data_IF_155808962289
#
_entry.id   IF_155808962289
#
_cell.length_a   1.000
_cell.length_b   1.000
_cell.length_c   1.000
_cell.angle_alpha   90.00
_cell.angle_beta   90.00
_cell.angle_gamma   90.00
#
_symmetry.space_group_name_H-M   'P 1'
#
loop_
_entity.id
_entity.type
_entity.pdbx_description
1 polymer ?
#
# COMPACT_ATOMS: atom_id res chain seq x y z
N UNK A 1 35.18 -17.23 2.43
CA UNK A 1 34.53 -17.49 0.86
C UNK A 1 33.20 -17.99 1.48
N UNK A 2 32.38 -16.94 1.57
CA UNK A 2 31.08 -17.70 1.70
C UNK A 2 30.28 -17.80 0.48
N UNK A 3 29.93 -18.93 -0.23
CA UNK A 3 29.62 -19.20 -1.38
C UNK A 3 28.27 -18.83 -1.79
N UNK A 4 27.89 -17.84 -2.92
CA UNK A 4 27.45 -17.18 -3.55
C UNK A 4 26.25 -18.08 -4.05
N UNK A 5 25.66 -19.22 -3.57
CA UNK A 5 24.69 -19.87 -3.98
C UNK A 5 23.26 -18.97 -4.40
N UNK A 6 22.68 -18.68 -5.57
CA UNK A 6 21.28 -18.04 -5.72
C UNK A 6 20.49 -19.29 -5.17
N UNK A 7 19.56 -18.89 -3.78
CA UNK A 7 18.34 -19.16 -3.59
C UNK A 7 17.44 -19.36 -4.89
N UNK A 8 17.50 -20.31 -4.95
CA UNK A 8 16.46 -20.75 -6.21
C UNK A 8 14.97 -20.46 -5.32
N UNK A 9 14.21 -20.12 -5.94
CA UNK A 9 12.83 -19.79 -4.92
C UNK A 9 12.08 -21.05 -4.52
N UNK A 10 12.25 -22.23 -4.82
CA UNK A 10 12.03 -23.42 -4.14
C UNK A 10 12.54 -23.90 -2.62
N UNK A 11 14.39 -23.27 -2.21
CA UNK A 11 14.36 -23.82 -1.53
C UNK A 11 13.95 -22.31 -0.48
N UNK A 12 13.93 -21.41 -0.83
CA UNK A 12 13.57 -20.19 0.20
C UNK A 12 11.96 -20.74 0.67
N UNK A 13 11.20 -20.97 0.10
CA UNK A 13 9.72 -21.11 -0.01
C UNK A 13 9.59 -22.31 0.98
N UNK A 14 10.24 -23.74 1.28
CA UNK A 14 10.29 -24.28 1.94
C UNK A 14 10.87 -23.89 3.58
N UNK A 15 12.13 -22.95 3.71
CA UNK A 15 12.83 -22.53 4.67
C UNK A 15 11.78 -21.68 5.16
N UNK A 16 10.89 -20.78 4.55
CA UNK A 16 10.09 -19.82 5.23
C UNK A 16 9.07 -20.45 6.09
N UNK A 17 8.29 -21.33 5.47
CA UNK A 17 7.06 -22.15 5.87
C UNK A 17 7.87 -23.37 7.27
N UNK A 18 9.12 -23.63 7.19
CA UNK A 18 9.54 -24.29 8.38
C UNK A 18 9.62 -23.34 9.36
N UNK A 19 10.28 -21.59 9.32
CA UNK A 19 10.39 -20.81 9.95
C UNK A 19 8.83 -20.07 10.91
N UNK A 20 8.21 -20.02 9.61
CA UNK A 20 6.38 -20.20 10.11
C UNK A 20 5.98 -20.70 11.13
N UNK A 21 6.25 -22.04 11.18
CA UNK A 21 5.67 -23.14 11.85
C UNK A 21 6.08 -22.96 12.95
N UNK A 22 7.83 -23.03 13.08
CA UNK A 22 8.37 -22.73 14.53
C UNK A 22 8.03 -21.06 14.94
N UNK A 23 7.62 -20.32 14.85
CA UNK A 23 7.17 -19.47 14.69
C UNK A 23 5.72 -19.01 15.80
N UNK A 24 4.86 -20.12 15.09
CA UNK A 24 3.59 -20.28 15.54
C UNK A 24 3.10 -21.35 16.57
N UNK A 25 4.28 -21.91 17.13
CA UNK A 25 4.57 -22.82 18.01
C UNK A 25 5.27 -22.12 18.97
N UNK A 26 6.45 -21.02 18.70
CA UNK A 26 6.97 -20.64 19.67
C UNK A 26 5.94 -19.52 21.00
N UNK A 27 4.48 -18.89 19.54
CA UNK A 27 3.16 -18.27 19.76
C UNK A 27 2.62 -19.32 20.86
N UNK A 28 1.76 -19.93 20.84
CA UNK A 28 1.13 -20.98 21.44
C UNK A 28 1.47 -21.50 22.73
N UNK A 29 3.39 -21.42 22.61
CA UNK A 29 3.90 -22.35 24.03
C UNK A 29 3.93 -20.80 24.80
N UNK A 30 3.57 -19.57 24.51
CA UNK A 30 3.66 -18.40 25.07
C UNK A 30 2.47 -17.83 25.71
N UNK A 31 1.26 -18.94 24.97
CA UNK A 31 0.16 -17.79 24.79
C UNK A 31 -0.06 -16.80 24.29
N UNK A 32 0.91 -15.95 23.11
CA UNK A 32 0.96 -14.54 23.02
C UNK A 32 0.21 -14.64 21.35
N UNK A 33 -0.21 -13.36 20.69
CA UNK A 33 -0.90 -13.59 19.22
C UNK A 33 0.13 -12.35 18.97
N UNK A 34 -0.25 -12.18 17.42
CA UNK A 34 0.55 -11.27 16.92
C UNK A 34 -1.11 -10.00 15.89
N UNK A 35 -0.59 -9.42 15.50
CA UNK A 35 -1.50 -8.43 14.24
C UNK A 35 -2.18 -9.22 13.54
N UNK A 36 -1.70 -9.82 12.73
CA UNK A 36 -2.30 -10.80 11.76
C UNK A 36 -3.04 -12.21 12.03
N UNK A 37 -2.75 -12.87 13.82
CA UNK A 37 -3.77 -13.23 14.00
C UNK A 37 -4.90 -12.80 14.68
N UNK A 38 -4.79 -11.44 15.14
CA UNK A 38 -5.83 -10.62 15.58
C UNK A 38 -6.90 -10.23 14.24
N UNK A 39 -5.84 -9.74 13.62
CA UNK A 39 -6.54 -9.63 11.92
C UNK A 39 -7.42 -10.84 11.62
N UNK A 40 -7.42 -12.12 11.70
CA UNK A 40 -7.81 -13.43 11.02
C UNK A 40 -8.73 -13.68 12.30
N UNK A 41 -8.80 -13.44 13.19
CA UNK A 41 -9.66 -13.70 14.12
C UNK A 41 -10.83 -12.85 14.17
N UNK A 42 -10.59 -11.80 13.80
CA UNK A 42 -11.90 -10.61 13.58
C UNK A 42 -12.67 -10.73 12.40
N UNK A 43 -11.95 -11.26 11.30
CA UNK A 43 -12.25 -11.94 10.17
C UNK A 43 -13.28 -13.33 10.34
N UNK A 44 -13.02 -14.25 10.71
CA UNK A 44 -13.38 -15.47 11.14
C UNK A 44 -14.32 -15.32 12.06
N UNK A 45 -14.16 -13.94 13.42
CA UNK A 45 -16.29 -14.00 13.76
C UNK A 45 -16.69 -13.21 12.76
N UNK A 46 -16.36 -11.72 11.96
CA UNK A 46 -17.12 -11.34 11.06
C UNK A 46 -18.00 -12.55 9.97
N UNK A 47 -17.15 -13.67 9.54
CA UNK A 47 -17.66 -14.56 8.63
C UNK A 47 -18.99 -15.36 9.48
N UNK A 48 -19.08 -15.60 10.77
CA UNK A 48 -19.86 -16.37 11.22
C UNK A 48 -21.22 -15.43 12.17
N UNK A 49 -20.54 -14.26 12.39
CA UNK A 49 -21.68 -13.80 13.09
C UNK A 49 -22.08 -12.51 12.44
N UNK A 50 -21.68 -12.02 11.09
CA UNK A 50 -21.72 -10.42 11.19
C UNK A 50 -20.85 -10.38 11.80
N UNK A 51 -20.66 -8.64 11.30
CA UNK A 51 -20.46 -7.23 11.92
C UNK A 51 -21.76 -6.81 13.02
N UNK A 52 -20.83 -6.89 14.04
CA UNK A 52 -21.88 -6.44 15.20
C UNK A 52 -21.57 -5.07 15.96
N UNK A 53 -20.71 -4.65 15.51
CA UNK A 53 -20.16 -3.03 15.63
C UNK A 53 -21.48 -2.11 15.26
N UNK A 54 -21.37 -0.59 15.51
CA UNK A 54 -21.69 0.61 15.26
C UNK A 54 -21.81 0.08 13.63
N UNK A 55 -22.73 0.69 12.84
CA UNK A 55 -23.23 1.28 11.70
C UNK A 55 -21.84 1.87 11.32
N UNK A 56 -21.16 1.51 10.16
CA UNK A 56 -20.18 2.27 9.22
C UNK A 56 -20.56 2.39 8.38
N UNK A 57 -21.15 3.80 7.72
CA UNK A 57 -21.44 4.19 6.66
C UNK A 57 -20.58 4.53 5.36
N UNK A 58 -19.30 5.17 5.81
CA UNK A 58 -18.17 5.48 4.81
C UNK A 58 -16.91 5.17 5.30
N UNK A 59 -16.11 5.04 4.97
CA UNK A 59 -14.62 4.78 5.52
C UNK A 59 -13.40 6.09 4.44
N UNK A 60 -13.11 6.23 4.78
CA UNK A 60 -11.52 6.88 4.44
C UNK A 60 -10.32 6.52 4.79
N UNK A 61 -9.25 6.27 3.89
CA UNK A 61 -8.29 5.42 4.46
C UNK A 61 -6.87 6.16 3.89
N UNK A 62 -5.80 6.60 4.18
CA UNK A 62 -5.00 7.58 4.16
C UNK A 62 -3.84 6.37 4.21
N UNK A 63 -2.55 6.77 3.75
CA UNK A 63 -1.86 5.45 3.57
C UNK A 63 -1.81 4.07 3.04
N UNK A 64 -2.60 3.78 2.00
CA UNK A 64 -3.33 2.32 2.22
C UNK A 64 -1.90 1.40 2.00
N UNK A 65 -0.98 1.70 1.94
CA UNK A 65 0.63 0.86 1.57
C UNK A 65 1.64 0.72 2.40
N UNK A 66 0.41 1.18 3.36
CA UNK A 66 0.96 0.45 4.80
C UNK A 66 0.36 -0.57 5.25
N UNK A 67 -0.50 -0.91 4.80
CA UNK A 67 -1.97 -2.01 5.67
C UNK A 67 -1.63 -3.15 4.03
N UNK A 68 -1.44 -4.36 4.94
CA UNK A 68 -1.63 -5.54 4.67
C UNK A 68 -2.95 -5.44 4.05
N UNK A 69 -3.19 -6.70 2.76
CA UNK A 69 -4.28 -6.88 1.89
C UNK A 69 -5.26 -7.78 3.07
N UNK A 70 -4.69 -8.29 4.16
CA UNK A 70 -5.84 -8.78 5.20
C UNK A 70 -6.45 -7.61 6.44
N UNK A 71 -5.32 -6.36 6.54
CA UNK A 71 -6.19 -5.61 7.59
C UNK A 71 -6.89 -4.37 6.73
N UNK A 72 -7.01 -4.23 4.92
CA UNK A 72 -7.70 -3.81 3.93
C UNK A 72 -8.78 -4.51 3.95
N UNK A 73 -8.91 -5.81 3.98
CA UNK A 73 -10.05 -6.69 3.88
C UNK A 73 -11.13 -6.66 5.38
N UNK A 74 -10.98 -6.31 6.33
CA UNK A 74 -11.67 -5.78 7.54
C UNK A 74 -12.17 -4.19 7.19
N UNK A 75 -11.90 -3.49 6.19
CA UNK A 75 -12.45 -2.48 6.29
C UNK A 75 -13.43 -2.31 5.18
N UNK A 76 -13.21 -3.49 4.27
CA UNK A 76 -14.49 -3.58 3.46
C UNK A 76 -15.29 -4.36 4.00
N UNK A 77 -15.23 -5.47 4.95
CA UNK A 77 -15.90 -6.00 5.20
C UNK A 77 -16.99 -5.30 6.95
N UNK A 78 -16.27 -4.30 7.13
CA UNK A 78 -17.37 -3.66 7.99
C UNK A 78 -17.98 -2.21 7.26
N UNK A 79 -17.67 -1.82 6.24
CA UNK A 79 -18.67 -0.83 5.40
C UNK A 79 -19.77 -1.21 5.44
N UNK A 80 -20.89 -0.59 5.72
CA UNK A 80 -22.24 -0.51 5.54
C UNK A 80 -22.59 -0.49 3.77
N UNK A 81 -21.64 0.12 3.04
CA UNK A 81 -21.94 0.53 1.61
C UNK A 81 -20.47 0.59 0.82
N UNK A 82 -19.78 -0.65 0.46
CA UNK A 82 -18.48 -0.47 -0.15
C UNK A 82 -18.36 0.00 -1.33
N UNK A 83 -19.28 0.82 -1.73
CA UNK A 83 -19.40 1.76 -2.72
C UNK A 83 -19.12 3.25 -1.96
N UNK A 84 -18.68 3.07 -0.48
CA UNK A 84 -19.02 4.77 0.22
C UNK A 84 -17.33 4.49 0.52
N UNK A 85 -16.30 3.33 0.47
CA UNK A 85 -14.99 2.99 0.48
C UNK A 85 -14.27 3.94 -0.24
N UNK A 86 -13.27 5.05 0.31
CA UNK A 86 -12.07 6.28 -0.05
C UNK A 86 -10.92 5.71 0.41
N UNK A 87 -9.80 5.31 -0.60
CA UNK A 87 -8.33 4.83 -0.24
C UNK A 87 -7.63 5.21 -1.41
N UNK A 88 -6.46 6.37 -0.40
CA UNK A 88 -5.65 7.04 -0.61
C UNK A 88 -3.91 6.11 -0.56
N UNK A 89 -3.38 6.85 -1.39
CA UNK A 89 -1.86 6.40 -0.78
C UNK A 89 -1.08 6.41 -2.37
N UNK A 90 0.59 5.92 -1.90
CA UNK A 90 1.21 5.83 -3.09
C UNK A 90 2.34 4.57 -2.84
N UNK A 91 2.23 3.46 -3.44
CA UNK A 91 2.82 2.70 -3.70
C UNK A 91 4.35 2.62 -3.49
N UNK A 92 4.87 3.68 -4.67
CA UNK A 92 6.52 3.72 -4.13
C UNK A 92 7.22 4.20 -2.94
N UNK A 93 5.97 4.75 -2.05
CA UNK A 93 6.75 5.55 -0.47
C UNK A 93 6.33 4.36 0.29
N UNK A 94 5.97 3.15 -0.05
CA UNK A 94 6.08 2.25 1.32
C UNK A 94 7.15 1.89 2.17
N UNK A 95 6.75 2.34 3.16
CA UNK A 95 7.43 2.13 4.67
C UNK A 95 7.52 0.90 5.75
N UNK A 96 6.62 -0.04 5.24
CA UNK A 96 6.23 -0.82 5.79
C UNK A 96 7.07 -2.31 5.07
N UNK A 97 8.43 -2.56 5.80
CA UNK A 97 9.36 -4.16 5.21
C UNK A 97 7.98 -5.19 5.27
N UNK A 98 8.40 -5.73 3.75
CA UNK A 98 7.35 -7.00 3.77
C UNK A 98 6.04 -6.81 3.17
N UNK A 99 5.24 -5.49 2.81
CA UNK A 99 3.71 -5.61 2.72
C UNK A 99 4.42 -4.77 0.93
N UNK A 100 3.74 -6.02 0.24
CA UNK A 100 4.03 -5.37 -1.21
C UNK A 100 2.64 -5.08 -1.86
N UNK A 101 1.90 -4.02 -1.24
CA UNK A 101 0.80 -3.40 -1.76
C UNK A 101 0.91 -2.79 -3.02
N UNK A 102 0.21 -3.25 -3.97
CA UNK A 102 -0.74 -2.54 -5.18
C UNK A 102 -1.89 -1.73 -5.21
N UNK A 103 -2.36 -1.17 -5.72
CA UNK A 103 -3.66 -0.73 -6.41
C UNK A 103 -4.17 -2.19 -6.59
N UNK A 104 -3.61 -2.22 -7.37
CA UNK A 104 -4.41 -3.58 -8.32
C UNK A 104 -4.77 -4.71 -7.41
N UNK A 105 -4.42 -5.10 -6.17
CA UNK A 105 -5.04 -6.02 -5.37
C UNK A 105 -6.05 -5.92 -4.25
N UNK A 106 -5.99 -4.57 -4.41
CA UNK A 106 -7.33 -3.87 -3.55
C UNK A 106 -8.29 -3.64 -4.77
N UNK A 107 -8.11 -3.48 -6.15
CA UNK A 107 -9.55 -3.88 -7.03
C UNK A 107 -10.06 -5.06 -7.21
N UNK A 108 -8.52 -6.14 -6.84
CA UNK A 108 -9.42 -7.65 -6.75
C UNK A 108 -9.84 -7.83 -5.97
N UNK A 109 -10.05 -7.46 -4.51
CA UNK A 109 -10.69 -7.53 -3.37
C UNK A 109 -12.22 -7.29 -3.92
N UNK A 110 -12.03 -6.03 -4.74
CA UNK A 110 -13.48 -5.41 -4.40
C UNK A 110 -14.28 -6.33 -5.47
N UNK A 111 -13.02 -6.50 -6.50
CA UNK A 111 -13.53 -7.58 -7.73
C UNK A 111 -14.59 -8.94 -7.22
N UNK A 112 -13.91 -9.96 -6.08
CA UNK A 112 -14.13 -10.83 -6.03
C UNK A 112 -15.57 -10.35 -5.04
N UNK A 113 -15.57 -9.50 -3.98
CA UNK A 113 -17.00 -9.09 -3.12
C UNK A 113 -17.98 -8.90 -4.29
N UNK A 114 -17.96 -7.89 -5.29
CA UNK A 114 -19.16 -8.36 -6.40
C UNK A 114 -19.41 -9.14 -6.72
N UNK A 115 -18.30 -10.37 -7.53
CA UNK A 115 -18.85 -11.68 -7.85
C UNK A 115 -19.71 -12.12 -6.65
N UNK A 116 -19.34 -12.16 -5.80
CA UNK A 116 -19.42 -12.90 -4.40
C UNK A 116 -21.17 -12.58 -3.99
N UNK A 117 -21.35 -11.01 -4.32
CA UNK A 117 -22.73 -10.30 -3.71
C UNK A 117 -24.05 -10.79 -5.25
N UNK A 118 -23.28 -11.00 -6.32
CA UNK A 118 -23.82 -11.36 -7.59
C UNK A 118 -24.15 -12.66 -7.13
N UNK A 119 -23.46 -13.58 -6.95
CA UNK A 119 -23.65 -15.37 -6.54
C UNK A 119 -25.05 -15.20 -5.69
N UNK A 120 -24.69 -14.14 -4.40
CA UNK A 120 -25.77 -14.61 -3.56
C UNK A 120 -27.44 -14.71 -3.96
N UNK A 121 -27.20 -12.89 -4.70
CA UNK A 121 -28.59 -11.95 -5.10
C UNK A 121 -29.24 -13.43 -6.23
N UNK A 122 -28.54 -14.16 -7.06
CA UNK A 122 -28.71 -15.24 -8.39
C UNK A 122 -29.47 -16.27 -7.01
N UNK A 123 -28.64 -16.57 -6.12
CA UNK A 123 -29.05 -18.24 -4.87
C UNK A 123 -30.17 -17.26 -4.54
N UNK A 124 -30.45 -16.40 -4.52
CA UNK A 124 -32.09 -15.95 -3.75
C UNK A 124 -33.05 -15.68 -4.93
N UNK A 125 -32.79 -16.00 -5.89
CA UNK A 125 -33.44 -16.14 -7.05
C UNK A 125 -34.14 -14.31 -7.44
N UNK A 126 -32.88 -13.93 -6.97
CA UNK A 126 -32.84 -12.00 -8.11
C UNK A 126 -33.09 -11.93 -8.99
N UNK A 127 -33.44 -11.29 -9.81
CA UNK A 127 -32.74 -11.04 -11.13
C UNK A 127 -31.44 -9.84 -11.01
N UNK A 128 -30.79 -9.78 -11.30
CA UNK A 128 -29.29 -8.75 -11.34
C UNK A 128 -29.67 -7.39 -11.94
N UNK A 129 -30.62 -7.39 -12.98
CA UNK A 129 -31.26 -6.19 -13.42
C UNK A 129 -32.25 -5.44 -12.58
N UNK A 130 -32.80 -5.92 -11.63
CA UNK A 130 -34.32 -5.94 -10.82
C UNK A 130 -33.17 -5.21 -9.64
N UNK A 131 -32.27 -5.07 -9.25
CA UNK A 131 -31.33 -4.67 -8.17
C UNK A 131 -30.46 -3.03 -8.45
N UNK A 132 -31.40 -2.53 -7.80
CA UNK A 132 -30.34 -1.00 -7.92
C UNK A 132 -29.28 -0.79 -7.80
N UNK A 133 -28.72 -0.40 -9.28
CA UNK A 133 -27.27 -0.51 -9.37
C UNK A 133 -26.22 0.39 -8.64
N UNK A 134 -26.78 1.10 -7.61
CA UNK A 134 -25.89 1.97 -6.18
C UNK A 134 -25.89 0.67 -5.46
N UNK A 135 -26.54 -0.48 -5.05
CA UNK A 135 -26.44 -1.47 -4.29
C UNK A 135 -25.59 -2.47 -4.25
N UNK A 136 -25.64 -2.58 -5.64
CA UNK A 136 -24.28 -3.47 -6.33
C UNK A 136 -22.87 -2.83 -6.05
N UNK A 137 -22.22 -3.67 -5.19
CA UNK A 137 -20.47 -3.46 -5.13
C UNK A 137 -19.83 -3.22 -6.47
N UNK A 138 -19.35 -1.95 -6.38
CA UNK A 138 -18.91 -1.74 -8.07
C UNK A 138 -17.20 -1.67 -7.49
N UNK A 139 -16.58 -2.51 -8.47
CA UNK A 139 -14.84 -1.85 -8.66
C UNK A 139 -14.38 -0.60 -8.60
N UNK A 140 -13.52 -0.49 -7.84
CA UNK A 140 -13.48 1.07 -7.59
C UNK A 140 -12.54 1.43 -8.80
N UNK A 141 -12.38 2.36 -9.50
CA UNK A 141 -11.65 3.34 -10.74
C UNK A 141 -10.23 3.69 -9.86
N UNK A 142 -9.23 3.37 -9.94
CA UNK A 142 -7.65 4.10 -9.15
C UNK A 142 -7.56 5.37 -10.04
N UNK A 143 -7.66 6.58 -9.05
CA UNK A 143 -7.46 8.35 -9.84
C UNK A 143 -6.30 8.28 -9.62
N UNK A 144 -5.53 8.54 -10.64
CA UNK A 144 -3.49 8.97 -10.12
C UNK A 144 -3.45 10.48 -10.30
N UNK A 145 -2.97 10.91 -9.52
CA UNK A 145 -2.48 12.36 -9.43
C UNK A 145 -1.29 12.31 -9.50
N UNK A 146 -0.95 12.92 -11.16
CA UNK A 146 0.24 13.28 -11.69
C UNK A 146 0.74 14.36 -11.39
N UNK A 147 0.00 15.85 -10.97
CA UNK A 147 0.56 17.13 -10.76
C UNK A 147 0.80 17.39 -9.10
N UNK A 148 2.52 17.18 -9.24
CA UNK A 148 3.04 17.55 -7.52
C UNK A 148 3.13 19.03 -7.28
N UNK A 149 2.54 19.16 -6.49
CA UNK A 149 2.23 20.49 -5.58
C UNK A 149 3.39 21.27 -4.84
N UNK A 150 4.27 20.45 -4.11
CA UNK A 150 5.06 20.69 -3.55
C UNK A 150 6.84 20.86 -4.35
N UNK A 151 7.12 20.56 -5.34
CA UNK A 151 8.84 20.67 -5.58
C UNK A 151 8.37 20.82 -7.04
N UNK A 152 9.49 21.07 -7.69
CA UNK A 152 10.35 21.35 -8.65
C UNK A 152 10.40 20.30 -9.93
N UNK A 153 10.53 20.83 -11.45
CA UNK A 153 10.57 19.39 -12.50
C UNK A 153 11.90 19.07 -12.01
N UNK A 154 13.44 20.02 -11.97
CA UNK A 154 14.41 19.31 -11.86
C UNK A 154 14.43 17.58 -10.59
N UNK A 155 13.76 17.66 -9.12
CA UNK A 155 13.94 16.77 -8.69
C UNK A 155 12.74 16.05 -8.79
N UNK A 156 11.51 16.31 -9.77
CA UNK A 156 10.69 15.02 -10.16
C UNK A 156 11.67 14.50 -11.58
N UNK A 157 11.94 15.02 -12.34
CA UNK A 157 12.82 14.36 -13.20
C UNK A 157 13.86 13.37 -12.75
N UNK A 158 14.57 13.63 -11.85
CA UNK A 158 15.73 12.55 -10.92
C UNK A 158 14.84 11.43 -10.25
N UNK A 159 14.05 11.81 -9.30
CA UNK A 159 12.98 10.83 -8.98
C UNK A 159 12.25 9.89 -10.14
N UNK A 160 11.70 10.75 -11.26
CA UNK A 160 11.59 10.04 -12.19
C UNK A 160 12.26 8.87 -12.53
N UNK A 161 13.72 8.97 -12.54
CA UNK A 161 13.88 8.07 -13.68
C UNK A 161 14.71 6.90 -12.54
N UNK A 162 14.98 7.63 -11.24
CA UNK A 162 14.62 6.32 -10.52
C UNK A 162 13.40 5.05 -10.17
N UNK A 163 12.50 5.93 -10.20
CA UNK A 163 11.13 4.62 -10.46
C UNK A 163 11.11 4.08 -11.71
N UNK A 164 11.79 4.76 -12.62
CA UNK A 164 11.72 4.06 -14.19
C UNK A 164 12.69 2.76 -14.05
N UNK A 165 13.74 3.21 -13.02
CA UNK A 165 14.50 1.96 -13.00
C UNK A 165 14.30 0.59 -12.12
N UNK A 166 13.41 1.24 -11.58
CA UNK A 166 13.05 0.37 -10.07
C UNK A 166 11.55 -1.00 -11.02
N UNK A 167 10.84 -0.45 -12.20
CA UNK A 167 9.78 -0.76 -12.74
C UNK A 167 10.38 -1.74 -14.01
N UNK A 168 11.76 -1.03 -14.14
CA UNK A 168 12.10 -1.81 -15.21
C UNK A 168 13.10 -3.54 -14.57
N UNK A 169 13.58 -3.16 -13.23
CA UNK A 169 14.43 -4.12 -12.64
C UNK A 169 13.22 -5.20 -11.76
N UNK A 170 12.50 -4.62 -11.32
CA UNK A 170 11.25 -4.84 -10.24
C UNK A 170 9.69 -5.11 -10.86
N UNK A 171 9.59 -5.49 -12.15
CA UNK A 171 7.93 -5.07 -12.74
C UNK A 171 6.89 -4.94 -12.26
N UNK A 172 7.03 -6.47 -10.97
CA UNK A 172 6.08 -6.72 -9.95
C UNK A 172 6.02 -6.31 -8.66
N UNK A 173 7.07 -5.16 -8.46
CA UNK A 173 7.19 -4.98 -7.43
C UNK A 173 6.41 -3.37 -6.77
N UNK A 174 5.84 -2.67 -7.75
CA UNK A 174 5.28 -1.41 -7.34
C UNK A 174 4.26 -0.94 -8.89
N UNK A 175 3.66 -0.64 -8.35
CA UNK A 175 2.48 -0.41 -9.68
C UNK A 175 3.00 1.02 -10.66
N UNK A 176 2.71 0.45 -12.15
CA UNK A 176 3.06 1.41 -13.04
C UNK A 176 2.31 2.62 -12.97
N UNK A 177 3.15 4.06 -12.56
CA UNK A 177 2.27 5.35 -12.30
C UNK A 177 2.78 6.18 -13.77
N UNK A 178 2.28 7.10 -13.92
CA UNK A 178 2.38 8.39 -15.28
C UNK A 178 3.67 9.14 -14.18
N UNK A 179 4.36 9.42 -15.16
CA UNK A 179 5.63 10.66 -14.77
C UNK A 179 4.77 11.78 -13.66
N UNK A 180 5.33 12.19 -12.42
CA UNK A 180 5.07 13.61 -12.23
C UNK A 180 5.45 14.21 -12.82
N UNK A 181 4.56 15.61 -12.70
CA UNK A 181 4.86 17.09 -13.42
C UNK A 181 4.52 17.89 -12.32
N UNK A 182 5.71 18.93 -12.28
CA UNK A 182 5.72 19.89 -11.25
C UNK A 182 5.27 21.45 -12.53
N UNK A 183 4.60 22.30 -11.42
CA UNK A 183 3.97 23.59 -12.22
C UNK A 183 5.69 24.58 -12.31
N UNK A 184 6.81 24.37 -12.03
CA UNK A 184 7.73 24.89 -12.43
C UNK A 184 8.85 24.33 -12.46
N UNK A 185 10.16 24.58 -13.25
CA UNK A 185 11.55 24.47 -13.25
C UNK A 185 12.14 24.79 -12.37
N UNK A 186 13.11 24.16 -11.93
CA UNK A 186 14.04 24.34 -10.96
C UNK A 186 15.46 24.00 -11.31
N UNK A 187 16.26 24.08 -9.77
CA UNK A 187 17.88 23.96 -10.33
C UNK A 187 18.06 22.32 -10.39
N UNK A 188 19.00 21.58 -11.24
CA UNK A 188 19.38 20.59 -11.67
C UNK A 188 19.37 19.76 -10.57
N UNK A 189 19.62 18.76 -9.93
CA UNK A 189 19.82 18.16 -8.82
C UNK A 189 21.54 17.60 -9.17
N UNK A 190 21.85 18.32 -7.58
CA UNK A 190 23.77 18.14 -7.51
C UNK A 190 23.71 17.01 -6.57
N UNK A 191 24.90 16.30 -6.91
CA UNK A 191 25.36 15.15 -6.55
C UNK A 191 26.82 15.76 -5.55
N UNK A 192 26.58 15.62 -4.47
CA UNK A 192 27.69 15.78 -2.98
C UNK A 192 28.89 14.65 -3.35
N UNK A 193 30.09 15.56 -3.99
CA UNK A 193 31.18 14.32 -4.14
C UNK A 193 32.31 14.26 -2.94
N UNK A 194 32.09 15.49 -2.27
CA UNK A 194 32.63 16.02 -1.33
C UNK A 194 32.27 17.02 0.13
N UNK A 195 31.53 16.06 0.82
CA UNK A 195 30.75 17.08 2.06
C UNK A 195 31.90 16.45 3.05
N UNK A 196 31.95 17.07 4.00
CA UNK A 196 32.15 16.97 5.71
C UNK A 196 31.41 16.90 6.23
N UNK A 197 31.04 16.12 7.67
CA UNK A 197 30.28 15.62 8.58
C UNK A 197 29.43 17.23 8.97
N UNK A 198 30.60 18.19 8.96
CA UNK A 198 29.72 19.33 9.17
C UNK A 198 28.89 20.25 8.37
N UNK A 199 29.55 20.07 7.37
CA UNK A 199 29.09 20.81 5.81
C UNK A 199 27.59 19.95 6.01
N UNK A 200 27.18 18.83 6.05
CA UNK A 200 25.59 17.74 5.82
C UNK A 200 25.31 18.35 6.68
N UNK A 201 25.75 18.14 8.47
CA UNK A 201 24.87 18.76 9.34
C UNK A 201 24.39 20.10 9.34
N UNK A 202 25.24 21.14 8.97
CA UNK A 202 24.58 22.40 8.57
C UNK A 202 23.75 22.45 7.79
N UNK A 203 23.72 21.30 6.25
CA UNK A 203 22.28 21.22 5.26
C UNK A 203 21.17 20.73 5.58
N UNK A 204 21.28 19.68 6.69
CA UNK A 204 20.58 19.13 7.09
C UNK A 204 19.07 19.88 7.85
N UNK A 205 20.44 20.11 9.40
CA UNK A 205 19.79 21.37 9.88
C UNK A 205 19.27 22.37 9.60
N UNK A 206 19.91 23.32 8.75
CA UNK A 206 19.54 24.41 8.25
C UNK A 206 20.73 25.23 8.88
N UNK A 207 21.28 26.43 8.00
CA UNK A 207 21.94 27.89 9.10
C UNK A 207 21.03 29.00 9.57
N UNK A 208 21.14 29.18 10.16
CA UNK A 208 20.57 30.56 10.80
C UNK A 208 19.28 31.03 9.91
N UNK A 209 18.01 30.56 10.34
CA UNK A 209 16.97 31.13 9.35
C UNK A 209 16.62 32.73 8.75
N UNK A 210 17.45 33.45 9.50
CA UNK A 210 17.61 34.88 8.52
C UNK A 210 18.21 34.74 7.18
N UNK A 211 19.16 33.64 6.93
CA UNK A 211 20.11 33.70 5.71
C UNK A 211 20.00 32.30 4.85
N UNK A 212 19.04 31.43 5.02
CA UNK A 212 19.20 29.82 4.15
C UNK A 212 17.92 30.20 3.44
N UNK A 213 18.11 30.50 2.01
CA UNK A 213 17.23 31.16 1.26
C UNK A 213 16.64 29.56 0.02
N UNK A 214 16.95 28.54 0.60
CA UNK A 214 16.44 27.16 0.26
C UNK A 214 16.56 26.19 1.24
N UNK A 215 15.23 26.10 1.39
CA UNK A 215 14.54 24.60 2.16
C UNK A 215 14.92 23.44 1.56
N UNK A 216 15.38 22.42 2.24
CA UNK A 216 15.68 21.35 1.85
C UNK A 216 14.96 20.43 1.03
N UNK A 217 14.62 20.40 0.13
CA UNK A 217 12.91 19.51 -0.68
C UNK A 217 12.40 20.64 -1.24
N UNK A 218 12.29 21.88 -1.41
CA UNK A 218 12.20 23.08 -1.84
C UNK A 218 12.37 22.96 -3.33
#
# INVERSE_FOLDING_TARGET
EADGKPITGAIGRELVYDLYLKYEAWKEAFGVYDVMDACFAIYSAMRKQGYRGPRIDEIYVDEVQDFTQAELLLFVEVCADKNALFFTGDTCQTIARGVGFRFEDLTTMFFQRSEEQKTDLLSRGLRLEDVPKYELIKVPKVNKLSVNYRTHNGILGAASEIVSLLLELFPYSVDALEKDTGHFDGPLPMLLTDTSKDDLSILLCGSDPQHSQIEFGA
#
